data_IF_604822199795
#
_entry.id   IF_604822199795
#
_cell.length_a   1.000
_cell.length_b   1.000
_cell.length_c   1.000
_cell.angle_alpha   90.00
_cell.angle_beta   90.00
_cell.angle_gamma   90.00
#
_symmetry.space_group_name_H-M   'P 1'
#
loop_
_entity.id
_entity.type
_entity.pdbx_description
1 polymer ?
#
# COMPACT_ATOMS: atom_id res chain seq x y z
N UNK A 1 2.38 22.44 17.70
CA UNK A 1 1.29 21.32 17.39
C UNK A 1 1.62 20.27 16.19
N UNK A 2 2.51 19.38 16.74
CA UNK A 2 2.52 18.34 16.22
C UNK A 2 1.05 17.50 16.12
N UNK A 3 0.37 17.85 15.13
CA UNK A 3 -0.94 16.88 14.59
C UNK A 3 -0.17 15.49 14.23
N UNK A 4 -0.11 14.79 15.43
CA UNK A 4 -0.27 13.22 15.34
C UNK A 4 -1.47 12.61 15.06
N UNK A 5 -1.91 12.60 13.87
CA UNK A 5 -3.18 11.69 13.40
C UNK A 5 -2.17 10.34 13.96
N UNK A 6 -3.22 9.41 14.39
CA UNK A 6 -2.68 8.07 14.59
C UNK A 6 -2.98 7.08 13.16
N UNK A 7 -1.91 7.69 12.35
CA UNK A 7 -1.40 6.81 11.65
C UNK A 7 -1.71 5.33 12.27
N UNK A 8 -2.89 4.35 11.11
CA UNK A 8 -3.02 3.04 12.09
C UNK A 8 -2.05 2.39 12.11
N UNK A 9 -1.17 1.70 13.13
CA UNK A 9 0.51 1.49 13.16
C UNK A 9 -0.16 -0.06 12.68
N UNK A 10 -0.95 -0.42 13.20
CA UNK A 10 -1.84 -2.05 12.19
C UNK A 10 -2.18 -2.12 10.88
N UNK A 11 -2.31 -1.22 10.47
CA UNK A 11 -2.57 -0.98 9.11
C UNK A 11 -1.97 -1.27 8.01
N UNK A 12 -0.56 -0.21 8.86
CA UNK A 12 0.41 -0.08 7.92
C UNK A 12 1.72 -1.31 7.86
N UNK A 13 1.44 -1.75 8.97
CA UNK A 13 2.11 -2.93 9.37
C UNK A 13 1.45 -4.12 8.82
N UNK A 14 0.13 -4.66 8.36
CA UNK A 14 -0.47 -5.16 7.76
C UNK A 14 0.01 -5.20 6.28
N UNK A 15 -0.23 -3.66 5.90
CA UNK A 15 -0.09 -4.06 4.31
C UNK A 15 1.35 -3.97 4.00
N UNK A 16 2.92 -3.80 4.89
CA UNK A 16 4.25 -3.92 4.95
C UNK A 16 4.43 -5.76 5.23
N UNK A 17 3.41 -6.40 6.05
CA UNK A 17 3.57 -7.74 5.44
C UNK A 17 3.18 -8.33 4.86
N UNK A 18 2.23 -7.86 3.69
CA UNK A 18 1.42 -8.57 2.75
C UNK A 18 2.29 -8.17 1.85
N UNK A 19 2.94 -7.00 1.73
CA UNK A 19 4.08 -6.56 0.20
C UNK A 19 5.18 -7.68 0.62
N UNK A 20 5.54 -8.24 1.77
CA UNK A 20 6.73 -8.65 2.44
C UNK A 20 6.69 -9.93 1.68
N UNK A 21 5.62 -10.32 2.41
CA UNK A 21 4.95 -12.06 1.23
C UNK A 21 5.14 -12.23 0.00
N UNK A 22 4.84 -10.81 -0.34
CA UNK A 22 5.01 -10.56 -2.07
C UNK A 22 6.11 -10.23 -2.78
N UNK A 23 6.90 -10.63 -3.24
CA UNK A 23 8.45 -10.11 -3.51
C UNK A 23 8.51 -9.71 -4.77
N UNK A 24 7.28 -10.63 -6.17
CA UNK A 24 6.90 -9.81 -7.10
C UNK A 24 6.18 -8.58 -7.43
N UNK A 25 5.72 -8.42 -5.90
CA UNK A 25 4.31 -7.25 -6.19
C UNK A 25 3.24 -7.63 -5.86
N UNK A 26 2.66 -7.14 -5.03
CA UNK A 26 1.00 -6.95 -5.53
C UNK A 26 0.16 -5.73 -5.92
N UNK A 27 -0.95 -6.01 -6.17
CA UNK A 27 -1.84 -5.31 -6.83
C UNK A 27 -2.95 -4.56 -5.45
N UNK A 28 -2.73 -3.42 -5.37
CA UNK A 28 -3.82 -2.76 -4.56
C UNK A 28 -5.10 -3.09 -4.58
N UNK A 29 -5.74 -3.40 -5.45
CA UNK A 29 -7.30 -3.91 -5.38
C UNK A 29 -7.10 -5.05 -4.62
N UNK A 30 -5.64 -6.08 -4.91
CA UNK A 30 -5.49 -7.46 -3.90
C UNK A 30 -5.33 -7.13 -2.62
N UNK A 31 -4.70 -6.69 -2.52
CA UNK A 31 -4.40 -5.89 -0.99
C UNK A 31 -5.31 -5.16 -0.44
N UNK A 32 -6.16 -4.53 -1.13
CA UNK A 32 -7.49 -4.26 -0.31
C UNK A 32 -8.42 -5.22 0.09
N UNK A 33 -8.59 -6.06 -1.06
CA UNK A 33 -9.40 -7.08 -0.14
C UNK A 33 -8.77 -8.09 0.64
N UNK A 34 -7.88 -8.53 0.95
CA UNK A 34 -7.07 -9.15 1.58
C UNK A 34 -6.89 -8.63 3.21
N UNK A 35 -6.82 -7.39 3.45
CA UNK A 35 -6.83 -6.25 4.22
C UNK A 35 -8.30 -5.90 4.72
N UNK A 36 -9.24 -5.81 4.33
CA UNK A 36 -10.44 -5.70 4.20
C UNK A 36 -10.82 -3.87 4.51
N UNK A 37 -10.14 -3.18 3.50
CA UNK A 37 -9.99 -2.16 3.75
C UNK A 37 -10.15 -1.18 2.73
N UNK A 38 -11.20 -0.50 2.98
CA UNK A 38 -11.29 0.65 1.10
C UNK A 38 -9.93 0.65 0.51
N UNK A 39 -9.97 0.50 -0.93
CA UNK A 39 -8.99 0.98 -1.72
C UNK A 39 -8.49 2.27 -1.41
N UNK A 40 -9.19 3.51 -1.45
CA UNK A 40 -9.05 4.75 -1.22
C UNK A 40 -8.14 5.06 0.14
N UNK A 41 -8.72 4.10 1.23
CA UNK A 41 -7.51 4.22 2.40
C UNK A 41 -6.48 3.34 2.04
N UNK A 42 -6.19 2.36 1.28
CA UNK A 42 -5.02 2.02 1.07
C UNK A 42 -3.96 2.57 -0.02
N UNK A 43 -4.67 3.39 -0.85
CA UNK A 43 -3.72 4.63 -1.69
C UNK A 43 -3.63 5.39 -0.62
N UNK A 44 -4.04 6.41 0.31
CA UNK A 44 -3.53 6.99 0.82
C UNK A 44 -2.20 6.69 1.79
N UNK A 45 -2.41 5.11 2.24
CA UNK A 45 -1.37 4.97 3.25
C UNK A 45 -0.07 4.11 2.28
N UNK A 46 -0.15 4.10 1.10
CA UNK A 46 0.98 3.56 0.46
C UNK A 46 1.32 4.43 -0.68
N UNK A 47 0.72 5.75 -0.71
CA UNK A 47 1.27 6.81 -1.53
C UNK A 47 1.90 8.12 -1.11
N UNK A 48 1.91 7.81 0.84
CA UNK A 48 2.24 8.56 1.83
C UNK A 48 3.78 8.06 2.06
N UNK A 49 4.82 9.13 1.70
CA UNK A 49 6.13 8.64 2.64
C UNK A 49 6.35 8.99 4.15
N UNK A 50 5.39 9.57 4.42
CA UNK A 50 5.25 9.28 5.94
C UNK A 50 4.58 7.92 6.65
N UNK A 51 3.97 7.26 5.82
CA UNK A 51 3.49 5.84 5.73
C UNK A 51 4.37 4.79 5.17
N UNK A 52 3.84 4.25 4.51
CA UNK A 52 4.81 2.88 3.91
C UNK A 52 5.65 3.57 2.75
N UNK A 53 4.83 4.90 1.70
CA UNK A 53 5.93 5.07 0.48
C UNK A 53 7.18 5.39 0.81
N UNK A 54 7.70 5.44 2.08
CA UNK A 54 9.24 4.98 2.22
C UNK A 54 9.64 3.91 1.81
N UNK A 55 9.35 2.76 2.07
CA UNK A 55 9.37 1.34 1.67
C UNK A 55 9.06 0.55 1.05
N UNK A 56 7.84 1.23 0.09
CA UNK A 56 7.44 0.44 -0.89
C UNK A 56 7.51 1.69 -2.36
N UNK A 57 8.01 0.61 -3.69
CA UNK A 57 7.85 1.78 -4.80
C UNK A 57 5.95 0.67 -5.31
N UNK A 58 5.68 2.25 -5.84
CA UNK A 58 4.61 1.70 -6.37
C UNK A 58 4.60 1.59 -8.20
N UNK A 59 4.35 0.76 -8.87
CA UNK A 59 4.25 1.02 -10.38
C UNK A 59 3.31 1.06 -11.05
N UNK A 60 2.68 2.20 -12.08
CA UNK A 60 1.39 1.81 -12.67
C UNK A 60 1.52 1.14 -13.26
N UNK A 61 0.63 0.19 -13.12
CA UNK A 61 -0.01 -0.42 -14.93
C UNK A 61 -1.23 0.09 -15.60
N UNK A 62 -0.78 0.00 -16.77
CA UNK A 62 -1.84 0.58 -17.84
C UNK A 62 -3.03 -0.17 -17.53
N UNK A 63 -3.87 1.06 -17.71
CA UNK A 63 -5.48 1.27 -17.59
C UNK A 63 -6.08 -0.09 -18.01
N UNK A 64 -5.45 -1.13 -19.22
CA UNK A 64 -6.27 -2.04 -19.81
C UNK A 64 -6.20 -3.40 -18.87
N UNK A 65 -5.55 -3.43 -18.01
CA UNK A 65 -5.47 -4.30 -16.91
C UNK A 65 -5.93 -4.47 -15.79
N UNK A 66 -7.13 -3.37 -15.78
CA UNK A 66 -8.02 -3.66 -14.54
C UNK A 66 -7.54 -3.27 -13.06
N UNK A 67 -6.37 -2.86 -13.41
CA UNK A 67 -5.70 -2.47 -11.75
C UNK A 67 -4.65 -1.50 -11.76
N UNK A 68 -4.92 0.04 -11.39
CA UNK A 68 -3.79 1.15 -11.67
C UNK A 68 -3.26 1.15 -10.76
N UNK A 69 -2.27 0.45 -10.18
CA UNK A 69 -1.66 0.13 -9.29
C UNK A 69 -0.81 -1.24 -8.69
N UNK A 70 0.76 -1.50 -8.81
CA UNK A 70 0.87 -2.85 -8.27
C UNK A 70 2.03 -2.14 -7.64
N UNK A 71 2.19 -2.35 -6.18
CA UNK A 71 2.98 -2.22 -4.87
C UNK A 71 4.16 -3.49 -4.28
N UNK A 72 5.55 -2.57 -4.63
CA UNK A 72 6.79 -4.23 -4.07
C UNK A 72 6.91 -2.97 -3.29
N UNK A 73 8.39 -3.54 -2.41
CA UNK A 73 8.72 -3.42 -1.51
C UNK A 73 10.06 -2.91 -2.64
N UNK A 74 10.56 -1.49 -1.83
CA UNK A 74 11.91 -0.82 -2.38
C UNK A 74 13.19 -1.70 -1.88
N UNK A 75 13.70 -2.36 -2.64
CA UNK A 75 15.36 -3.05 -2.53
C UNK A 75 16.19 -1.97 -1.81
#
# INVERSE_FOLDING_TARGET
MVRKEPAKPKLIRKILDEVKKNPNGIWIRKLSRDLNEPLATIYKYVLRDDYCGKFIKTEKAPRELGGNMMIKLKK
#
